data_IF_155435686517
#
_entry.id   IF_155435686517
#
_cell.length_a   1.000
_cell.length_b   1.000
_cell.length_c   1.000
_cell.angle_alpha   90.00
_cell.angle_beta   90.00
_cell.angle_gamma   90.00
#
_symmetry.space_group_name_H-M   'P 1'
#
loop_
_entity.id
_entity.type
_entity.pdbx_description
1 polymer ?
#
# COMPACT_ATOMS: atom_id res chain seq x y z
N UNK A 1 10.13 17.58 -16.59
CA UNK A 1 11.83 17.21 -17.16
C UNK A 1 12.08 16.60 -15.62
N UNK A 2 11.36 15.63 -15.37
CA UNK A 2 11.81 14.81 -13.93
C UNK A 2 11.03 13.28 -14.47
N UNK A 3 10.60 12.56 -15.83
CA UNK A 3 11.03 11.59 -16.44
C UNK A 3 12.91 12.33 -16.22
N UNK A 4 13.59 11.43 -15.81
CA UNK A 4 14.52 10.19 -16.30
C UNK A 4 15.15 9.52 -15.82
N UNK A 5 15.58 8.91 -16.58
CA UNK A 5 16.50 7.14 -15.51
C UNK A 5 16.62 6.61 -14.61
N UNK A 6 15.68 6.38 -14.02
CA UNK A 6 15.35 5.56 -13.15
C UNK A 6 15.60 4.14 -12.43
N UNK A 7 15.08 3.03 -13.68
CA UNK A 7 15.36 1.73 -13.98
C UNK A 7 15.54 1.16 -15.16
N UNK A 8 15.33 1.77 -16.12
CA UNK A 8 16.04 1.63 -17.63
C UNK A 8 16.41 2.86 -18.57
N UNK A 9 17.43 3.61 -17.62
CA UNK A 9 18.48 4.65 -18.75
C UNK A 9 19.57 4.16 -17.68
N UNK A 10 19.69 3.60 -16.32
CA UNK A 10 21.02 2.94 -15.59
C UNK A 10 20.99 1.83 -15.93
N UNK A 11 20.00 0.47 -16.67
CA UNK A 11 20.57 -0.60 -17.21
C UNK A 11 21.16 -0.99 -19.06
N UNK A 12 21.26 0.30 -19.61
CA UNK A 12 21.50 0.04 -20.82
C UNK A 12 23.03 0.86 -21.26
N UNK A 13 23.89 1.44 -20.18
CA UNK A 13 24.98 1.43 -20.97
C UNK A 13 26.35 1.49 -19.82
N UNK A 14 26.43 0.28 -19.41
CA UNK A 14 27.54 -0.29 -18.70
C UNK A 14 27.50 -1.88 -19.50
N UNK A 15 27.64 -2.29 -19.78
CA UNK A 15 28.87 -3.32 -20.58
C UNK A 15 29.41 -3.40 -21.71
N UNK A 16 30.45 -2.89 -21.81
CA UNK A 16 31.95 -2.67 -22.88
C UNK A 16 33.04 -2.35 -22.59
N UNK A 17 34.10 -3.23 -22.33
CA UNK A 17 35.36 -2.71 -22.69
C UNK A 17 36.53 -1.45 -22.25
N UNK A 18 37.23 -2.82 -21.22
CA UNK A 18 38.69 -2.52 -21.16
C UNK A 18 39.64 -0.55 -21.29
N UNK A 19 40.34 -0.51 -20.49
CA UNK A 19 41.54 0.16 -20.26
C UNK A 19 41.85 1.24 -21.21
N UNK A 20 43.08 2.43 -20.95
CA UNK A 20 43.81 2.28 -20.20
C UNK A 20 44.51 3.99 -19.73
N UNK A 21 45.58 3.85 -19.06
CA UNK A 21 46.04 5.68 -18.53
C UNK A 21 46.61 5.62 -17.28
N UNK A 22 48.02 5.17 -17.04
CA UNK A 22 49.03 5.38 -16.08
C UNK A 22 48.87 7.21 -15.56
N UNK A 23 49.59 7.71 -14.61
CA UNK A 23 50.83 6.82 -13.36
C UNK A 23 50.25 8.22 -12.31
N UNK A 24 51.21 8.73 -11.10
CA UNK A 24 52.49 8.26 -10.52
C UNK A 24 52.47 7.34 -8.99
N UNK A 25 53.25 7.29 -8.37
CA UNK A 25 53.99 7.04 -8.36
C UNK A 25 55.05 5.92 -7.21
N UNK A 26 56.21 5.91 -7.24
CA UNK A 26 57.22 5.53 -6.25
C UNK A 26 57.51 4.21 -5.36
N UNK A 27 58.60 3.63 -5.90
CA UNK A 27 59.14 2.68 -5.13
C UNK A 27 59.59 1.63 -4.87
N UNK A 28 60.41 0.72 -5.76
CA UNK A 28 61.61 -0.34 -4.70
C UNK A 28 61.13 -1.46 -4.96
N UNK A 29 61.84 -2.70 -4.80
CA UNK A 29 62.91 -3.55 -4.78
C UNK A 29 62.59 -4.74 -4.69
N UNK A 30 63.52 -6.14 -5.81
CA UNK A 30 64.27 -6.79 -5.26
C UNK A 30 63.30 -8.20 -6.32
N UNK A 31 63.68 -7.97 -7.39
CA UNK A 31 64.78 -9.71 -7.94
C UNK A 31 64.40 -10.79 -7.31
N UNK A 32 63.80 -11.80 -8.29
CA UNK A 32 64.51 -12.95 -8.46
C UNK A 32 63.56 -13.96 -9.64
N UNK A 33 64.94 -14.86 -10.50
CA UNK A 33 64.69 -15.67 -11.67
C UNK A 33 63.80 -15.98 -12.20
N UNK A 34 63.99 -15.86 -13.61
CA UNK A 34 63.98 -17.23 -14.75
C UNK A 34 63.29 -18.49 -14.67
N UNK A 35 62.47 -18.44 -15.36
CA UNK A 35 62.50 -19.86 -16.53
C UNK A 35 61.95 -19.36 -17.64
N UNK A 36 62.40 -20.39 -19.39
CA UNK A 36 62.47 -19.83 -20.59
C UNK A 36 60.78 -20.68 -20.82
N UNK A 37 60.51 -19.88 -21.84
CA UNK A 37 59.37 -20.54 -23.07
C UNK A 37 60.18 -20.81 -24.41
N UNK A 38 60.14 -21.72 -24.63
CA UNK A 38 60.24 -21.85 -26.16
C UNK A 38 59.45 -21.36 -27.42
N UNK A 39 60.27 -20.83 -28.53
CA UNK A 39 59.68 -19.90 -29.93
C UNK A 39 58.54 -21.02 -30.40
N UNK A 40 57.17 -20.42 -30.89
CA UNK A 40 56.54 -21.02 -32.12
C UNK A 40 56.40 -19.85 -33.53
N UNK A 41 56.86 -20.43 -34.46
CA UNK A 41 57.30 -19.95 -35.60
C UNK A 41 56.04 -19.32 -36.34
N UNK A 42 55.81 -18.23 -37.25
CA UNK A 42 55.08 -17.62 -37.67
C UNK A 42 54.61 -17.74 -38.77
N UNK A 43 53.31 -17.87 -39.03
CA UNK A 43 52.34 -18.29 -40.51
C UNK A 43 51.38 -17.42 -40.82
N UNK A 44 51.40 -17.45 -41.88
CA UNK A 44 50.84 -15.76 -42.68
C UNK A 44 49.50 -15.87 -42.95
N UNK A 45 49.65 -14.36 -43.43
CA UNK A 45 47.95 -14.26 -43.42
C UNK A 45 47.64 -14.06 -45.03
N UNK A 46 46.58 -15.09 -44.96
CA UNK A 46 46.08 -14.86 -46.71
C UNK A 46 44.99 -14.60 -46.54
N UNK A 47 44.59 -13.33 -47.53
CA UNK A 47 43.09 -12.92 -47.69
C UNK A 47 42.43 -13.58 -48.60
N UNK A 48 41.53 -14.27 -48.43
CA UNK A 48 40.34 -14.95 -49.35
C UNK A 48 39.26 -14.50 -49.54
N UNK A 49 38.99 -13.40 -50.88
CA UNK A 49 37.34 -13.05 -50.90
C UNK A 49 36.42 -14.15 -51.65
N UNK A 50 35.69 -14.49 -51.15
CA UNK A 50 34.68 -15.28 -51.78
C UNK A 50 33.35 -15.22 -51.21
N UNK A 51 32.45 -15.68 -52.71
CA UNK A 51 31.44 -14.61 -53.56
C UNK A 51 29.71 -14.78 -52.42
N UNK A 52 29.51 -13.56 -52.27
CA UNK A 52 27.45 -13.59 -52.22
C UNK A 52 27.18 -15.36 -52.27
N UNK A 53 26.22 -15.84 -51.49
CA UNK A 53 25.44 -16.22 -51.51
C UNK A 53 23.86 -15.80 -51.00
N UNK A 54 23.07 -15.88 -51.24
CA UNK A 54 21.90 -15.47 -50.67
C UNK A 54 20.87 -16.67 -50.19
N UNK A 55 20.14 -16.55 -49.22
CA UNK A 55 19.54 -17.84 -48.29
C UNK A 55 20.09 -18.77 -46.97
N UNK A 56 19.88 -18.00 -45.87
CA UNK A 56 18.72 -18.12 -44.69
C UNK A 56 18.80 -17.39 -43.89
N UNK A 57 18.18 -16.55 -43.62
CA UNK A 57 17.76 -15.85 -42.31
C UNK A 57 16.20 -16.93 -42.10
N UNK A 58 17.02 -17.90 -41.23
CA UNK A 58 15.87 -18.35 -40.59
C UNK A 58 15.16 -17.95 -39.69
N UNK A 59 13.67 -17.64 -39.84
CA UNK A 59 12.67 -17.26 -39.27
C UNK A 59 12.10 -17.60 -37.75
N UNK A 60 13.00 -17.15 -36.60
CA UNK A 60 12.99 -17.35 -35.69
C UNK A 60 11.55 -17.05 -35.70
N UNK A 61 10.23 -17.68 -36.17
CA UNK A 61 8.67 -17.60 -35.43
C UNK A 61 9.08 -17.00 -34.12
N UNK A 62 9.15 -15.88 -34.19
CA UNK A 62 8.22 -15.65 -32.68
C UNK A 62 6.91 -16.10 -31.96
N UNK A 63 7.54 -17.12 -31.06
CA UNK A 63 6.67 -18.04 -30.25
C UNK A 63 5.77 -17.18 -29.58
N UNK A 64 4.53 -16.63 -30.40
CA UNK A 64 3.57 -15.64 -29.75
C UNK A 64 3.25 -15.43 -28.21
N UNK A 65 4.09 -14.29 -28.20
CA UNK A 65 3.35 -13.64 -26.14
C UNK A 65 2.58 -14.82 -25.61
N UNK A 66 2.09 -15.23 -25.27
CA UNK A 66 0.63 -15.44 -24.44
C UNK A 66 0.07 -14.53 -23.96
N UNK A 67 -0.86 -13.99 -24.76
CA UNK A 67 -1.93 -12.90 -24.70
C UNK A 67 -2.26 -13.11 -23.45
N UNK A 68 -1.85 -12.52 -22.46
CA UNK A 68 -2.53 -12.65 -20.95
C UNK A 68 -3.74 -11.79 -21.30
N UNK A 69 -4.93 -12.66 -21.41
CA UNK A 69 -5.94 -13.09 -21.48
C UNK A 69 -7.06 -11.96 -20.31
N UNK A 70 -6.96 -10.77 -20.62
CA UNK A 70 -8.05 -10.37 -19.29
C UNK A 70 -9.43 -11.25 -19.17
N UNK A 71 -9.78 -11.23 -18.13
CA UNK A 71 -10.99 -11.88 -17.83
C UNK A 71 -11.98 -11.34 -17.06
N UNK A 72 -13.07 -10.75 -17.15
CA UNK A 72 -14.01 -9.79 -16.39
C UNK A 72 -14.66 -10.44 -14.95
N UNK A 73 -14.59 -10.31 -14.26
CA UNK A 73 -14.99 -10.80 -12.57
C UNK A 73 -16.31 -11.54 -13.10
N UNK A 74 -16.36 -12.82 -12.91
CA UNK A 74 -17.47 -13.75 -12.73
C UNK A 74 -18.21 -14.02 -11.96
N UNK A 75 -17.97 -13.41 -10.61
CA UNK A 75 -18.55 -13.95 -9.21
C UNK A 75 -18.91 -12.65 -8.59
N UNK A 76 -19.77 -12.49 -7.87
CA UNK A 76 -19.60 -10.56 -7.38
C UNK A 76 -21.02 -10.10 -7.46
N UNK A 77 -20.95 -8.89 -6.80
CA UNK A 77 -21.48 -7.32 -7.10
C UNK A 77 -21.15 -7.04 -8.45
N UNK A 78 -20.12 -7.13 -9.23
CA UNK A 78 -19.11 -6.41 -9.99
C UNK A 78 -20.00 -7.50 -11.23
N UNK A 79 -20.20 -8.88 -11.39
CA UNK A 79 -20.20 -9.24 -12.57
C UNK A 79 -22.22 -9.01 -12.78
N UNK A 80 -22.82 -8.70 -11.87
CA UNK A 80 -24.25 -8.51 -12.00
C UNK A 80 -24.31 -7.01 -12.71
N UNK A 81 -23.32 -6.39 -12.71
CA UNK A 81 -23.07 -4.71 -13.50
C UNK A 81 -23.23 -4.95 -14.96
N UNK A 82 -24.07 -3.94 -15.79
CA UNK A 82 -23.81 -3.41 -16.92
C UNK A 82 -22.61 -3.64 -17.25
N UNK A 83 -22.00 -4.00 -18.67
CA UNK A 83 -20.86 -4.28 -19.10
C UNK A 83 -19.72 -3.33 -19.02
N UNK A 84 -20.29 -1.85 -19.44
CA UNK A 84 -19.70 -0.80 -19.33
C UNK A 84 -19.91 0.08 -17.90
N UNK A 85 -19.58 -0.59 -16.83
CA UNK A 85 -19.61 -0.14 -15.55
C UNK A 85 -18.44 -0.78 -15.07
N UNK A 86 -18.30 -2.29 -15.40
CA UNK A 86 -17.39 -2.89 -14.80
C UNK A 86 -16.09 -2.47 -14.78
N UNK A 87 -15.38 -1.72 -16.11
CA UNK A 87 -14.67 -1.07 -15.61
C UNK A 87 -14.35 0.02 -14.18
N UNK A 88 -15.60 0.86 -13.93
CA UNK A 88 -15.23 1.69 -13.39
C UNK A 88 -15.86 1.26 -12.01
N UNK A 89 -15.80 0.07 -11.50
CA UNK A 89 -16.13 -0.95 -10.43
C UNK A 89 -15.05 -1.33 -10.13
N UNK A 90 -14.36 -1.78 -11.04
CA UNK A 90 -12.89 -2.31 -11.06
C UNK A 90 -11.68 -1.25 -10.66
N UNK A 91 -11.83 0.08 -11.43
CA UNK A 91 -11.21 0.91 -10.77
C UNK A 91 -11.24 1.56 -9.87
N UNK A 92 -12.21 1.05 -8.93
CA UNK A 92 -12.59 2.47 -7.88
C UNK A 92 -12.71 0.73 -6.54
N UNK A 93 -12.33 -0.29 -6.82
CA UNK A 93 -11.51 -1.38 -6.14
C UNK A 93 -13.21 -2.28 -5.85
N UNK A 94 -14.30 -1.95 -6.33
CA UNK A 94 -15.69 -2.83 -5.83
C UNK A 94 -15.34 -4.13 -5.62
N UNK A 95 -14.22 -4.65 -6.41
CA UNK A 95 -13.79 -6.35 -6.56
C UNK A 95 -13.36 -6.44 -5.21
N UNK A 96 -12.61 -5.73 -4.61
CA UNK A 96 -11.59 -5.58 -3.44
C UNK A 96 -11.44 -5.00 -2.08
N UNK A 97 -12.64 -4.88 -1.80
CA UNK A 97 -13.57 -3.96 -0.51
C UNK A 97 -12.71 -3.91 0.70
N UNK A 98 -11.81 -4.88 0.92
CA UNK A 98 -10.53 -4.72 2.09
C UNK A 98 -10.34 -3.15 2.57
N UNK A 99 -9.83 -2.54 1.34
CA UNK A 99 -8.89 -1.13 1.44
C UNK A 99 -10.54 -0.05 2.51
N UNK A 100 -11.54 -0.62 1.49
CA UNK A 100 -12.76 0.19 2.16
C UNK A 100 -13.04 0.09 3.75
N UNK A 101 -12.82 -1.13 3.77
CA UNK A 101 -13.19 -1.65 5.40
C UNK A 101 -12.01 -0.92 6.43
N UNK A 102 -10.52 -1.09 5.94
CA UNK A 102 -9.85 -0.72 6.89
C UNK A 102 -10.12 1.25 6.70
N UNK A 103 -10.31 1.83 5.97
CA UNK A 103 -10.51 2.92 6.41
C UNK A 103 -11.60 3.22 6.98
N UNK A 104 -13.05 2.97 7.18
CA UNK A 104 -13.86 2.62 7.57
C UNK A 104 -14.33 2.34 8.84
N UNK A 105 -12.96 1.29 9.21
CA UNK A 105 -13.13 0.93 10.91
C UNK A 105 -12.61 1.50 12.31
N UNK A 106 -11.85 2.81 11.48
CA UNK A 106 -11.56 4.00 12.49
C UNK A 106 -12.55 4.61 12.60
N UNK A 107 -13.39 5.26 11.73
CA UNK A 107 -14.60 5.93 12.23
C UNK A 107 -15.56 5.42 12.43
N UNK A 108 -16.00 4.03 12.18
CA UNK A 108 -16.96 3.30 12.58
C UNK A 108 -16.45 3.24 14.80
N UNK A 109 -14.97 2.93 15.15
CA UNK A 109 -15.08 2.88 16.25
C UNK A 109 -14.55 4.08 17.02
N UNK A 110 -14.68 5.19 16.44
CA UNK A 110 -14.76 6.60 16.77
C UNK A 110 -15.73 7.43 17.30
N UNK A 111 -16.70 6.39 15.85
CA UNK A 111 -18.58 6.80 16.15
C UNK A 111 -19.24 6.30 17.30
N UNK A 112 -18.73 5.04 17.60
CA UNK A 112 -18.93 4.50 18.78
C UNK A 112 -18.38 4.84 20.43
N UNK A 113 -17.07 5.12 20.36
CA UNK A 113 -16.58 5.42 21.16
C UNK A 113 -17.24 7.05 21.99
N UNK A 114 -17.25 8.08 20.74
CA UNK A 114 -17.93 9.32 21.11
C UNK A 114 -18.96 9.44 21.16
N UNK A 115 -20.54 8.27 21.06
CA UNK A 115 -21.34 7.82 21.31
C UNK A 115 -22.41 8.29 22.77
N UNK A 116 -21.43 7.50 23.79
CA UNK A 116 -21.79 7.60 25.53
C UNK A 116 -21.10 8.83 26.09
N UNK A 117 -20.03 9.83 24.83
CA UNK A 117 -19.61 11.32 25.41
C UNK A 117 -20.57 12.52 25.01
N UNK A 118 -21.49 11.79 23.54
CA UNK A 118 -21.94 12.96 23.54
C UNK A 118 -23.43 12.89 23.83
N UNK A 119 -23.83 13.07 25.50
CA UNK A 119 -24.92 13.18 26.20
C UNK A 119 -26.33 13.19 25.77
N UNK A 120 -26.37 13.59 24.50
CA UNK A 120 -28.18 13.48 24.19
C UNK A 120 -27.60 12.66 22.17
N UNK A 121 -27.03 12.09 21.85
CA UNK A 121 -26.87 11.40 21.11
C UNK A 121 -27.88 10.26 20.74
N UNK A 122 -28.80 10.22 19.74
CA UNK A 122 -29.70 9.16 19.65
C UNK A 122 -29.08 7.87 18.32
N UNK A 123 -29.88 6.80 18.61
CA UNK A 123 -29.55 5.86 18.09
C UNK A 123 -29.35 5.96 16.53
N UNK A 124 -30.28 6.76 16.26
CA UNK A 124 -30.54 6.87 14.54
C UNK A 124 -29.20 7.83 14.00
N UNK A 125 -29.13 8.56 15.05
CA UNK A 125 -27.70 9.66 15.17
C UNK A 125 -26.82 9.02 14.46
N UNK A 126 -25.96 8.00 15.12
CA UNK A 126 -25.35 7.23 15.78
C UNK A 126 -25.08 6.19 14.14
N UNK A 127 -26.45 5.99 14.28
CA UNK A 127 -26.02 5.10 12.74
C UNK A 127 -26.54 5.59 11.48
N UNK A 128 -26.64 6.86 11.69
CA UNK A 128 -27.01 7.57 10.41
C UNK A 128 -25.35 8.22 9.99
N UNK A 129 -24.25 8.51 11.25
CA UNK A 129 -23.19 9.02 11.19
C UNK A 129 -22.34 7.80 10.27
N UNK A 130 -22.63 6.83 11.21
CA UNK A 130 -21.89 4.80 10.69
C UNK A 130 -21.81 5.04 9.10
N UNK A 131 -23.39 5.31 8.70
CA UNK A 131 -23.73 5.10 7.32
C UNK A 131 -22.82 6.26 6.43
N UNK A 132 -23.03 7.59 6.53
CA UNK A 132 -21.94 8.47 6.15
C UNK A 132 -20.49 8.44 5.97
N UNK A 133 -20.43 7.75 7.07
CA UNK A 133 -18.46 7.51 7.21
C UNK A 133 -18.64 6.25 5.98
N UNK A 134 -19.12 5.20 6.03
CA UNK A 134 -19.27 3.94 5.33
C UNK A 134 -19.67 4.10 4.04
N UNK A 135 -20.67 5.16 3.53
CA UNK A 135 -20.21 5.51 2.36
C UNK A 135 -18.89 6.79 1.54
N UNK A 136 -18.38 7.48 2.68
CA UNK A 136 -17.72 8.60 2.83
C UNK A 136 -16.70 7.68 2.41
N UNK A 137 -16.24 6.39 3.40
CA UNK A 137 -15.18 5.89 3.07
C UNK A 137 -15.12 5.20 1.83
N UNK A 138 -16.33 4.46 1.11
CA UNK A 138 -16.24 3.97 -0.22
C UNK A 138 -15.81 4.50 -1.49
N UNK A 139 -16.67 6.27 -1.23
CA UNK A 139 -16.06 7.31 -2.29
C UNK A 139 -14.84 7.34 -2.78
N UNK A 140 -14.45 7.92 -1.25
CA UNK A 140 -12.66 8.22 -1.16
C UNK A 140 -11.34 7.40 -0.90
N UNK A 141 -12.40 6.01 -1.13
CA UNK A 141 -11.12 5.01 -1.15
C UNK A 141 -11.02 4.58 -2.82
N UNK A 142 -12.28 4.53 -3.38
CA UNK A 142 -12.51 4.41 -4.76
C UNK A 142 -11.41 5.66 -5.48
N UNK A 143 -12.04 6.58 -5.51
CA UNK A 143 -10.73 7.76 -5.75
C UNK A 143 -9.42 7.97 -5.71
N UNK A 144 -8.69 7.49 -3.83
CA UNK A 144 -7.58 7.18 -4.41
C UNK A 144 -7.02 6.25 -5.13
N UNK A 145 -7.49 5.31 -5.46
CA UNK A 145 -7.68 3.98 -6.31
C UNK A 145 -7.25 4.89 -7.70
N UNK A 146 -8.64 5.42 -7.95
CA UNK A 146 -8.51 6.25 -9.10
C UNK A 146 -7.08 7.49 -9.66
N UNK A 147 -6.77 7.92 -8.69
CA UNK A 147 -5.34 8.88 -8.72
C UNK A 147 -4.35 7.97 -8.57
N UNK A 148 -4.30 6.90 -8.18
CA UNK A 148 -3.12 6.28 -8.17
C UNK A 148 -2.99 5.76 -9.40
N UNK A 149 -4.23 4.95 -10.11
CA UNK A 149 -4.07 3.96 -11.50
C UNK A 149 -3.85 5.24 -12.27
N UNK A 150 -4.11 6.63 -12.27
CA UNK A 150 -3.76 7.71 -13.28
C UNK A 150 -2.77 8.07 -13.07
N UNK A 151 -1.98 7.87 -12.30
CA UNK A 151 -0.59 8.52 -12.12
C UNK A 151 0.26 7.54 -12.28
N UNK A 152 0.27 6.02 -11.95
CA UNK A 152 0.67 5.06 -12.87
C UNK A 152 0.31 4.14 -13.77
N UNK A 153 -0.48 4.93 -14.68
CA UNK A 153 -1.16 4.65 -16.39
C UNK A 153 0.05 4.16 -17.62
N UNK A 154 0.95 4.59 -17.07
CA UNK A 154 2.72 4.01 -18.45
C UNK A 154 3.03 3.05 -17.72
N UNK A 155 3.42 3.00 -16.41
CA UNK A 155 4.20 1.87 -15.37
C UNK A 155 3.13 0.39 -15.55
N UNK A 156 2.04 0.67 -15.28
CA UNK A 156 1.12 -0.17 -14.78
C UNK A 156 0.80 -1.46 -15.88
N UNK A 157 1.38 -0.99 -17.32
CA UNK A 157 0.87 -1.71 -18.75
C UNK A 157 2.12 -2.98 -18.29
N UNK A 158 3.25 -2.54 -17.78
CA UNK A 158 4.56 -3.20 -17.55
C UNK A 158 4.75 -4.37 -16.41
N UNK A 159 3.94 -4.35 -15.20
CA UNK A 159 4.02 -5.04 -14.19
C UNK A 159 2.74 -6.18 -14.14
N UNK A 160 2.83 -7.17 -14.13
CA UNK A 160 2.36 -8.14 -13.74
C UNK A 160 0.98 -7.88 -12.70
N UNK A 161 0.83 -7.78 -11.87
CA UNK A 161 0.36 -7.03 -10.81
C UNK A 161 -1.10 -6.63 -11.18
N UNK A 162 -0.46 -5.47 -12.15
CA UNK A 162 -1.19 -4.38 -12.60
C UNK A 162 -1.63 -3.66 -13.91
N UNK A 163 -1.60 -4.70 -14.76
CA UNK A 163 -1.16 -4.49 -16.15
C UNK A 163 -2.65 -4.67 -16.50
N UNK A 164 -3.75 -5.36 -15.53
CA UNK A 164 -5.22 -5.50 -16.05
C UNK A 164 -5.98 -4.41 -15.48
N UNK A 165 -5.25 -3.42 -14.88
CA UNK A 165 -5.88 -2.13 -13.87
C UNK A 165 -7.04 -1.56 -15.01
N UNK A 166 -7.84 -0.98 -15.18
CA UNK A 166 -8.81 -0.57 -16.14
C UNK A 166 -8.07 0.34 -17.40
N UNK A 167 -7.48 1.47 -16.44
CA UNK A 167 -6.88 2.32 -17.46
C UNK A 167 -5.78 1.99 -17.97
N UNK A 168 -4.49 0.47 -17.46
CA UNK A 168 -3.84 0.21 -17.76
C UNK A 168 -3.74 -0.74 -19.06
N UNK A 169 -4.81 -1.17 -19.10
CA UNK A 169 -5.25 -1.93 -20.34
C UNK A 169 -6.30 -1.37 -21.27
N UNK A 170 -6.48 -0.02 -21.12
CA UNK A 170 -7.14 0.69 -22.15
C UNK A 170 -8.82 0.91 -22.00
N UNK A 171 -9.35 -0.22 -20.84
CA UNK A 171 -10.75 0.02 -20.63
C UNK A 171 -11.37 1.32 -20.22
N UNK A 172 -10.42 2.26 -19.86
CA UNK A 172 -10.89 3.52 -19.55
C UNK A 172 -9.97 4.45 -20.07
N UNK A 173 -10.60 5.10 -20.78
CA UNK A 173 -9.58 6.75 -21.40
C UNK A 173 -9.09 7.47 -20.15
N UNK A 174 -7.94 8.14 -20.05
CA UNK A 174 -7.44 8.95 -19.01
C UNK A 174 -8.19 10.12 -18.59
N UNK A 175 -8.80 10.73 -19.77
CA UNK A 175 -9.67 11.83 -19.47
C UNK A 175 -11.29 11.23 -18.74
N UNK A 176 -11.42 10.28 -18.82
CA UNK A 176 -12.84 9.66 -18.56
C UNK A 176 -12.33 9.39 -16.96
N UNK A 177 -11.10 8.40 -16.59
CA UNK A 177 -11.10 8.25 -15.59
C UNK A 177 -10.66 9.37 -14.51
N UNK A 178 -10.12 10.99 -15.05
CA UNK A 178 -10.08 12.40 -14.35
C UNK A 178 -11.32 12.46 -14.08
N UNK A 179 -12.86 12.30 -15.01
CA UNK A 179 -13.97 13.17 -14.87
C UNK A 179 -14.56 12.42 -13.85
N UNK A 180 -14.51 10.69 -13.78
CA UNK A 180 -14.78 9.72 -12.84
C UNK A 180 -14.15 10.25 -11.63
N UNK A 181 -13.10 10.38 -11.05
CA UNK A 181 -12.31 10.97 -10.11
C UNK A 181 -13.14 11.88 -9.43
N UNK A 182 -13.38 12.95 -10.51
CA UNK A 182 -13.70 14.43 -9.98
C UNK A 182 -15.12 14.23 -9.06
N UNK A 183 -15.60 13.34 -10.05
CA UNK A 183 -17.35 12.91 -9.27
C UNK A 183 -17.22 13.04 -8.81
N UNK A 184 -16.27 11.91 -7.98
CA UNK A 184 -16.27 10.96 -6.43
C UNK A 184 -15.50 12.31 -5.47
N UNK A 185 -14.72 12.93 -5.53
CA UNK A 185 -14.06 13.93 -5.12
C UNK A 185 -15.49 15.21 -4.70
N UNK A 186 -16.37 15.60 -5.80
CA UNK A 186 -18.04 15.93 -5.77
C UNK A 186 -18.78 14.57 -4.31
N UNK A 187 -18.94 13.86 -4.83
CA UNK A 187 -19.30 12.96 -4.19
C UNK A 187 -19.25 12.97 -2.52
N UNK A 188 -17.71 12.95 -2.12
CA UNK A 188 -16.91 12.28 -0.92
C UNK A 188 -17.05 13.96 -0.11
N UNK A 189 -17.29 15.58 -1.03
CA UNK A 189 -17.35 16.59 -0.45
C UNK A 189 -18.45 17.04 0.11
N UNK A 190 -19.96 16.47 -0.89
CA UNK A 190 -21.03 15.95 -0.46
C UNK A 190 -21.23 15.42 0.99
N UNK A 191 -20.89 14.53 1.23
CA UNK A 191 -20.81 13.99 2.15
C UNK A 191 -20.14 14.47 2.98
N UNK A 192 -19.09 14.74 3.06
CA UNK A 192 -18.35 16.12 4.10
C UNK A 192 -19.00 16.94 4.88
N UNK A 193 -20.33 17.32 3.39
CA UNK A 193 -20.65 18.53 4.11
C UNK A 193 -22.03 18.38 4.95
N UNK A 194 -22.13 17.25 4.88
CA UNK A 194 -23.53 16.52 5.84
C UNK A 194 -23.16 16.36 7.22
N UNK A 195 -21.87 16.79 7.63
CA UNK A 195 -21.31 16.77 9.19
C UNK A 195 -21.66 18.03 9.43
N UNK A 196 -21.21 18.16 11.07
CA UNK A 196 -21.44 19.57 11.42
C UNK A 196 -19.97 19.87 11.21
N UNK A 197 -19.79 21.47 10.57
CA UNK A 197 -18.75 22.37 10.01
C UNK A 197 -17.77 22.06 10.99
N UNK A 198 -17.59 21.71 12.17
CA UNK A 198 -16.53 21.24 13.16
C UNK A 198 -15.30 19.90 12.08
N UNK A 199 -16.24 19.35 11.83
CA UNK A 199 -15.45 17.92 10.88
C UNK A 199 -14.91 18.44 10.03
N UNK A 200 -14.95 19.49 9.35
CA UNK A 200 -14.20 20.43 8.32
C UNK A 200 -12.63 20.72 9.08
N UNK A 201 -12.81 21.78 10.34
CA UNK A 201 -11.33 21.53 10.63
C UNK A 201 -10.73 20.63 10.83
N UNK A 202 -11.25 19.56 11.66
CA UNK A 202 -10.45 18.51 12.34
C UNK A 202 -10.21 17.61 10.96
N UNK A 203 -11.07 17.74 9.69
CA UNK A 203 -10.44 16.92 8.57
C UNK A 203 -9.21 17.70 7.71
N UNK A 204 -9.14 19.05 7.61
CA UNK A 204 -8.19 19.56 7.11
C UNK A 204 -6.31 19.14 7.62
N UNK A 205 -6.22 18.94 8.80
CA UNK A 205 -5.08 18.32 8.86
C UNK A 205 -4.64 17.22 7.90
N UNK A 206 -5.25 16.23 7.97
CA UNK A 206 -5.12 15.50 7.46
C UNK A 206 -4.48 15.02 6.19
N UNK A 207 -5.20 16.43 5.13
CA UNK A 207 -4.72 16.70 3.84
C UNK A 207 -2.99 16.54 3.28
N UNK A 208 -2.44 17.34 4.20
CA UNK A 208 -0.69 16.85 4.25
C UNK A 208 0.06 15.64 4.46
N UNK A 209 -0.51 14.71 5.09
CA UNK A 209 -0.65 13.55 5.38
C UNK A 209 -0.46 12.72 4.48
N UNK A 210 -1.90 12.64 3.61
CA UNK A 210 -2.37 11.77 2.70
C UNK A 210 -1.56 12.21 1.29
N UNK A 211 -1.13 13.33 1.47
CA UNK A 211 -0.45 14.00 0.49
C UNK A 211 1.05 13.00 0.57
N UNK A 212 1.49 13.46 1.73
CA UNK A 212 2.87 12.74 1.75
C UNK A 212 3.18 11.38 1.75
N UNK A 213 2.19 10.69 2.05
CA UNK A 213 2.35 9.01 1.55
C UNK A 213 3.13 8.51 0.59
N UNK A 214 2.86 9.17 -0.54
CA UNK A 214 3.39 8.62 -2.06
C UNK A 214 4.76 8.74 -1.81
N UNK A 215 5.34 9.59 -1.23
CA UNK A 215 6.47 10.61 -0.76
C UNK A 215 7.55 9.62 0.08
N UNK A 216 6.52 9.08 1.15
CA UNK A 216 6.99 8.00 1.75
C UNK A 216 7.80 6.83 1.93
N UNK A 217 7.23 5.98 1.13
CA UNK A 217 7.78 5.07 0.08
C UNK A 217 9.19 5.44 -0.48
N UNK A 218 9.27 6.38 -0.80
CA UNK A 218 10.93 6.48 -1.41
C UNK A 218 11.82 7.28 -0.23
N UNK A 219 11.58 7.56 0.63
CA UNK A 219 12.49 8.12 1.92
C UNK A 219 12.88 7.51 2.87
N UNK A 220 11.90 6.64 3.28
CA UNK A 220 11.75 6.11 4.57
C UNK A 220 11.82 4.75 4.80
N UNK A 221 12.03 3.66 5.68
CA UNK A 221 11.94 2.30 5.66
C UNK A 221 10.30 1.57 6.31
N UNK A 222 9.73 2.97 6.83
CA UNK A 222 8.43 2.78 7.49
C UNK A 222 7.60 3.53 6.58
N UNK A 223 6.64 3.13 5.56
CA UNK A 223 5.85 4.11 5.20
C UNK A 223 5.02 3.12 5.70
N UNK A 224 4.73 2.26 6.11
CA UNK A 224 3.41 2.00 7.20
C UNK A 224 3.17 2.83 7.50
N UNK A 225 3.99 3.41 8.70
CA UNK A 225 3.73 5.07 9.77
C UNK A 225 2.77 5.35 9.22
N UNK A 226 3.48 6.00 7.92
CA UNK A 226 2.50 6.76 7.31
C UNK A 226 1.55 6.88 6.46
N UNK A 227 1.07 5.73 5.90
CA UNK A 227 -0.17 5.50 5.76
C UNK A 227 -0.91 4.95 7.03
N UNK A 228 -0.35 4.61 8.00
CA UNK A 228 -1.35 4.05 9.69
C UNK A 228 -1.86 5.84 9.85
N UNK A 229 -0.89 6.98 9.74
CA UNK A 229 -1.71 8.16 10.20
C UNK A 229 -2.70 8.85 9.19
N UNK A 230 -2.66 8.21 7.58
CA UNK A 230 -3.37 8.67 7.07
C UNK A 230 -4.46 7.79 7.50
N UNK A 231 -4.72 6.59 7.13
CA UNK A 231 -5.68 6.00 7.14
C UNK A 231 -6.34 5.45 8.58
N UNK A 232 -6.27 6.12 9.82
CA UNK A 232 -6.31 6.20 11.02
C UNK A 232 -6.96 7.75 11.40
N UNK A 233 -6.89 8.07 10.17
CA UNK A 233 -7.58 9.67 11.06
C UNK A 233 -8.94 9.67 11.63
N UNK A 234 -9.91 8.82 10.73
CA UNK A 234 -10.94 8.27 11.16
C UNK A 234 -11.43 8.22 12.41
N UNK A 235 -10.19 7.51 13.65
CA UNK A 235 -10.99 7.41 14.45
C UNK A 235 -10.54 8.75 15.42
N UNK A 236 -9.99 9.90 14.91
CA UNK A 236 -10.21 11.33 14.99
C UNK A 236 -11.91 11.60 15.04
N UNK A 237 -12.64 11.51 14.13
CA UNK A 237 -13.67 12.23 13.17
C UNK A 237 -14.90 11.86 13.76
N UNK A 238 -14.96 10.48 14.51
CA UNK A 238 -16.31 10.55 15.16
C UNK A 238 -17.00 11.23 15.97
N UNK A 239 -15.93 11.94 16.70
CA UNK A 239 -15.94 12.51 18.33
C UNK A 239 -17.01 14.10 17.58
N UNK A 240 -15.95 15.02 16.67
CA UNK A 240 -16.78 16.11 16.28
C UNK A 240 -18.11 15.44 14.94
N UNK A 241 -17.98 14.83 14.92
CA UNK A 241 -18.99 14.05 13.72
C UNK A 241 -20.64 14.05 14.67
N UNK A 242 -20.79 13.72 16.06
CA UNK A 242 -21.73 13.64 17.23
C UNK A 242 -21.63 14.96 17.60
N UNK A 243 -20.71 15.81 17.77
CA UNK A 243 -21.07 17.35 18.29
C UNK A 243 -19.85 17.18 19.39
N UNK A 244 -18.96 16.31 20.33
CA UNK A 244 -17.92 16.32 21.04
C UNK A 244 -17.05 17.14 20.75
N UNK A 245 -16.36 17.82 21.30
CA UNK A 245 -15.51 18.65 20.87
C UNK A 245 -14.35 18.57 21.74
N UNK A 246 -13.21 18.14 20.53
CA UNK A 246 -12.33 17.17 20.96
C UNK A 246 -11.08 18.35 21.75
N UNK A 247 -11.25 20.10 21.67
CA UNK A 247 -10.42 20.62 22.38
C UNK A 247 -11.19 21.48 23.50
N UNK A 248 -11.93 21.29 24.05
CA UNK A 248 -12.98 21.87 25.19
C UNK A 248 -12.91 20.40 26.11
N UNK A 249 -13.20 19.86 25.84
CA UNK A 249 -13.55 18.06 26.18
C UNK A 249 -11.99 17.34 26.61
N UNK A 250 -10.91 17.06 27.74
CA UNK A 250 -9.89 16.64 27.78
C UNK A 250 -10.08 15.54 27.95
N UNK A 251 -11.01 14.59 28.35
CA UNK A 251 -11.53 13.38 28.16
C UNK A 251 -11.50 12.58 26.86
N UNK A 252 -12.81 13.32 26.14
CA UNK A 252 -12.68 13.50 24.73
C UNK A 252 -11.05 13.54 23.98
N UNK A 253 -10.67 14.19 23.87
CA UNK A 253 -9.15 14.26 23.84
C UNK A 253 -8.55 13.37 23.77
N UNK A 254 -8.28 12.25 25.24
CA UNK A 254 -7.23 11.67 25.36
C UNK A 254 -7.89 10.42 24.57
N UNK A 255 -9.05 10.38 24.80
CA UNK A 255 -10.04 8.83 24.27
C UNK A 255 -9.63 8.88 22.66
N UNK A 256 -10.01 10.23 21.94
CA UNK A 256 -9.59 9.99 20.44
C UNK A 256 -8.32 10.05 20.25
N UNK A 257 -7.02 10.63 20.90
CA UNK A 257 -5.64 10.13 20.57
C UNK A 257 -5.56 8.81 20.90
N UNK A 258 -5.50 8.01 22.11
CA UNK A 258 -5.30 6.52 21.99
C UNK A 258 -5.43 5.77 21.15
N UNK A 259 -7.11 6.19 20.70
CA UNK A 259 -8.12 5.20 19.81
C UNK A 259 -7.32 5.61 18.71
N UNK A 260 -6.76 7.19 17.96
CA UNK A 260 -5.98 6.88 16.75
C UNK A 260 -4.45 6.19 17.20
N UNK A 261 -4.06 6.41 18.10
CA UNK A 261 -2.80 5.83 18.23
C UNK A 261 -2.84 4.02 18.07
N UNK A 262 -4.18 3.34 18.80
CA UNK A 262 -3.97 2.59 18.44
C UNK A 262 -4.55 1.82 17.59
N UNK A 263 -5.34 2.60 15.98
CA UNK A 263 -5.69 2.27 14.89
C UNK A 263 -4.12 2.38 14.00
N UNK A 264 -3.50 3.22 14.75
CA UNK A 264 -1.88 3.14 13.44
C UNK A 264 -1.16 1.82 14.16
N UNK A 265 -1.11 1.48 15.30
CA UNK A 265 -0.22 0.45 15.41
C UNK A 265 -1.12 -0.62 14.75
N UNK A 266 -2.33 -0.89 14.72
CA UNK A 266 -2.79 -1.80 14.18
C UNK A 266 -2.65 -1.47 12.58
N UNK A 267 -2.41 -0.74 11.92
CA UNK A 267 -2.50 0.11 10.69
C UNK A 267 -0.80 -0.76 9.93
N UNK A 268 0.15 -0.45 10.64
CA UNK A 268 1.44 -0.73 10.81
C UNK A 268 1.51 -2.33 11.39
N UNK A 269 0.80 -2.84 11.58
CA UNK A 269 0.74 -4.61 11.90
C UNK A 269 0.10 -5.27 10.71
N UNK A 270 -1.09 -4.90 10.64
CA UNK A 270 -1.88 -5.77 9.35
C UNK A 270 -0.86 -5.22 7.47
N UNK A 271 -0.21 -3.87 7.64
CA UNK A 271 0.16 -3.13 6.32
C UNK A 271 1.56 -4.30 6.98
N UNK A 272 2.36 -4.36 7.36
CA UNK A 272 3.45 -5.04 7.71
C UNK A 272 3.55 -6.54 6.51
N UNK A 273 2.33 -7.26 7.02
CA UNK A 273 2.29 -8.67 7.03
C UNK A 273 1.39 -8.68 5.40
N UNK A 274 1.20 -7.43 5.06
CA UNK A 274 0.83 -7.24 3.57
C UNK A 274 2.08 -6.97 2.90
N UNK A 275 3.33 -6.29 3.60
CA UNK A 275 4.57 -6.18 2.55
C UNK A 275 5.34 -7.32 2.80
N UNK A 276 5.20 -8.16 3.37
CA UNK A 276 5.96 -9.46 2.82
C UNK A 276 5.04 -10.30 1.68
N UNK A 277 4.44 -9.87 1.03
CA UNK A 277 4.11 -10.35 -0.43
C UNK A 277 5.00 -9.85 -1.22
N UNK A 278 5.67 -8.80 -0.69
CA UNK A 278 6.53 -7.62 -2.03
C UNK A 278 7.89 -7.92 -1.94
N UNK A 279 8.42 -8.85 -0.49
CA UNK A 279 10.07 -8.73 -0.16
C UNK A 279 11.04 -9.26 -1.37
N UNK A 280 10.56 -10.17 -2.48
CA UNK A 280 11.27 -10.55 -3.28
C UNK A 280 11.93 -9.41 -4.53
N UNK A 281 10.20 -9.01 -4.46
CA UNK A 281 10.41 -7.47 -5.44
C UNK A 281 11.11 -6.27 -5.03
N UNK A 282 10.94 -6.35 -4.09
CA UNK A 282 11.86 -4.96 -3.16
C UNK A 282 13.15 -5.40 -3.10
N UNK A 283 13.55 -6.84 -2.62
CA UNK A 283 14.79 -6.81 -2.38
C UNK A 283 15.21 -6.77 -4.16
N UNK A 284 14.91 -6.99 -5.30
CA UNK A 284 15.06 -7.16 -6.84
C UNK A 284 15.55 -5.91 -7.65
N UNK A 285 14.30 -4.89 -6.64
CA UNK A 285 14.42 -3.07 -6.60
C UNK A 285 15.31 -2.04 -6.32
N UNK A 286 15.98 -3.18 -5.06
CA UNK A 286 16.31 -2.27 -3.76
C UNK A 286 15.47 -1.44 -2.93
N UNK A 287 14.83 -1.44 -2.91
CA UNK A 287 13.35 -0.74 -2.48
C UNK A 287 13.56 -0.99 -0.95
N UNK A 288 13.71 0.13 0.24
CA UNK A 288 13.76 -0.08 1.27
C UNK A 288 12.35 -0.38 2.18
N UNK A 289 11.99 -1.66 2.86
CA UNK A 289 10.80 -1.38 3.98
C UNK A 289 10.85 -2.56 4.97
N UNK A 290 9.85 -2.39 5.59
CA UNK A 290 9.94 -2.64 7.11
C UNK A 290 9.78 -3.80 7.27
N UNK A 291 9.49 -4.67 6.51
CA UNK A 291 9.81 -6.58 6.66
C UNK A 291 11.14 -6.90 5.72
N UNK A 292 11.53 -6.00 5.33
CA UNK A 292 13.24 -6.45 5.27
C UNK A 292 14.22 -6.36 6.26
N UNK A 293 13.73 -5.16 6.67
CA UNK A 293 14.60 -4.57 8.05
C UNK A 293 14.07 -5.59 8.90
N UNK A 294 12.66 -6.30 9.12
CA UNK A 294 12.74 -6.56 10.22
C UNK A 294 12.33 -8.49 9.75
N UNK A 295 12.97 -8.87 8.94
CA UNK A 295 12.64 -9.83 8.43
C UNK A 295 13.05 -11.39 9.60
N UNK A 296 13.91 -10.82 10.46
CA UNK A 296 14.36 -12.10 11.32
C UNK A 296 13.45 -11.95 12.52
N UNK A 297 12.99 -10.64 12.39
CA UNK A 297 11.98 -10.82 13.86
C UNK A 297 10.66 -9.88 13.95
N UNK A 298 10.11 -10.11 13.01
CA UNK A 298 8.54 -9.65 12.14
C UNK A 298 7.77 -10.00 13.57
N UNK A 299 7.78 -11.42 13.46
CA UNK A 299 6.47 -11.65 14.74
C UNK A 299 6.81 -11.01 15.84
N UNK A 300 7.88 -10.94 16.65
CA UNK A 300 8.03 -10.25 18.05
C UNK A 300 7.42 -8.65 17.50
N UNK A 301 8.24 -7.81 16.67
CA UNK A 301 7.32 -6.70 16.39
C UNK A 301 6.17 -6.64 15.81
N UNK A 302 5.26 -7.52 15.60
CA UNK A 302 4.09 -7.87 14.87
C UNK A 302 3.28 -7.98 16.59
N UNK A 303 3.81 -8.66 17.96
CA UNK A 303 3.50 -8.69 19.10
C UNK A 303 3.49 -7.86 19.90
N UNK A 304 4.65 -7.18 19.59
CA UNK A 304 5.01 -5.71 20.14
C UNK A 304 3.71 -4.19 19.64
N UNK A 305 3.56 -4.35 18.28
CA UNK A 305 2.22 -3.83 17.56
C UNK A 305 0.98 -4.15 18.51
N UNK A 306 0.79 -5.06 18.25
CA UNK A 306 -0.91 -6.29 18.80
C UNK A 306 -0.90 -5.54 20.37
N UNK A 307 -0.17 -5.58 21.35
CA UNK A 307 0.39 -4.93 22.38
C UNK A 307 -0.16 -3.87 22.69
N UNK A 308 1.16 -3.02 21.97
CA UNK A 308 0.54 -1.34 22.20
C UNK A 308 -0.83 -0.83 21.65
N UNK A 309 -1.37 -1.85 20.76
CA UNK A 309 -2.72 -1.34 19.74
C UNK A 309 -3.75 -1.49 20.93
N UNK A 310 -3.66 -2.69 21.70
CA UNK A 310 -4.67 -3.24 22.67
C UNK A 310 -4.68 -2.51 24.36
N UNK A 311 -3.00 -1.80 24.18
CA UNK A 311 -3.17 -0.89 25.68
C UNK A 311 -3.58 0.41 25.30
N UNK A 312 -3.58 1.11 24.13
CA UNK A 312 -3.66 2.26 23.63
C UNK A 312 -5.26 1.99 23.79
N UNK A 313 -6.03 0.76 23.04
CA UNK A 313 -7.65 0.95 23.29
C UNK A 313 -7.76 0.87 24.24
N UNK A 314 -7.62 -0.11 25.59
CA UNK A 314 -7.90 0.51 26.62
C UNK A 314 -7.55 1.64 27.43
N UNK A 315 -6.88 2.39 26.89
CA UNK A 315 -6.41 3.72 27.41
C UNK A 315 -7.94 4.79 26.85
N UNK A 316 -8.02 4.40 25.71
CA UNK A 316 -9.29 5.21 25.08
C UNK A 316 -10.54 4.26 25.85
N UNK A 317 -10.71 3.49 26.04
CA UNK A 317 -12.34 2.74 27.15
C UNK A 317 -11.85 3.74 28.43
N UNK A 318 -11.08 3.65 28.71
CA UNK A 318 -10.73 4.34 30.53
C UNK A 318 -11.29 5.83 30.25
N UNK A 319 -10.67 6.51 29.28
CA UNK A 319 -10.82 8.13 28.95
C UNK A 319 -12.52 8.43 28.58
N UNK A 320 -13.28 7.37 27.90
CA UNK A 320 -14.37 7.79 27.71
C UNK A 320 -15.05 7.03 28.39
N UNK A 321 -14.70 6.67 30.05
CA UNK A 321 -15.81 6.24 30.71
C UNK A 321 -16.36 4.96 30.85
N UNK A 322 -16.07 3.87 29.80
CA UNK A 322 -16.69 2.48 28.96
C UNK A 322 -16.54 1.88 30.62
N UNK A 323 -17.70 0.94 30.23
CA UNK A 323 -17.82 -0.25 30.68
C UNK A 323 -17.20 -1.31 31.09
N UNK A 324 -17.08 -2.80 31.94
CA UNK A 324 -16.42 -4.19 32.00
C UNK A 324 -16.80 -4.76 30.43
N UNK A 325 -18.32 -3.99 29.80
CA UNK A 325 -18.65 -4.96 28.43
C UNK A 325 -17.46 -4.57 27.73
N UNK A 326 -16.76 -3.30 27.15
CA UNK A 326 -16.01 -2.59 26.47
C UNK A 326 -14.87 -2.98 26.10
N UNK A 327 -14.30 -3.34 27.36
CA UNK A 327 -12.85 -3.71 28.21
C UNK A 327 -12.92 -5.59 27.50
N UNK A 328 -14.14 -6.24 27.74
CA UNK A 328 -13.89 -7.79 27.96
C UNK A 328 -14.68 -7.97 26.27
N UNK A 329 -15.00 -6.84 25.80
CA UNK A 329 -15.62 -7.30 24.11
C UNK A 329 -14.87 -6.61 23.21
N UNK A 330 -14.30 -5.14 23.12
CA UNK A 330 -13.31 -4.55 22.04
C UNK A 330 -11.64 -5.36 22.96
N UNK A 331 -11.27 -5.19 23.84
CA UNK A 331 -10.02 -5.59 24.01
C UNK A 331 -10.05 -6.73 24.12
N UNK A 332 -10.45 -7.27 24.87
CA UNK A 332 -10.74 -9.19 24.94
C UNK A 332 -10.79 -9.57 23.40
N UNK A 333 -11.45 -9.33 22.73
CA UNK A 333 -11.25 -9.79 21.28
C UNK A 333 -10.78 -9.42 20.44
N UNK A 334 -9.78 -7.92 20.24
CA UNK A 334 -8.75 -7.67 19.84
C UNK A 334 -7.36 -8.40 20.07
N UNK A 335 -7.34 -8.74 21.37
CA UNK A 335 -6.08 -9.86 22.00
C UNK A 335 -6.55 -11.24 21.55
N UNK A 336 -7.47 -11.60 21.57
CA UNK A 336 -7.67 -12.92 20.83
C UNK A 336 -7.93 -13.10 19.06
N UNK A 337 -7.99 -11.97 18.41
CA UNK A 337 -8.28 -12.12 16.94
C UNK A 337 -6.51 -11.61 16.74
N UNK A 338 -6.20 -10.92 16.99
CA UNK A 338 -4.65 -10.57 16.80
C UNK A 338 -3.54 -11.25 17.09
N UNK A 339 -3.85 -11.67 18.08
CA UNK A 339 -2.78 -13.46 18.91
C UNK A 339 -2.97 -14.21 17.83
N UNK A 340 -4.56 -14.67 16.96
CA UNK A 340 -4.43 -15.74 16.34
C UNK A 340 -3.81 -15.87 15.50
N UNK A 341 -3.99 -14.21 14.70
CA UNK A 341 -3.61 -13.63 13.31
C UNK A 341 -2.06 -14.29 13.35
N UNK A 342 -1.17 -13.37 14.12
CA UNK A 342 -0.09 -13.45 14.75
C UNK A 342 0.39 -14.72 14.55
N UNK A 343 0.00 -15.87 15.11
CA UNK A 343 0.12 -17.13 15.50
C UNK A 343 -0.21 -17.89 14.75
N UNK A 344 -0.69 -17.90 13.39
CA UNK A 344 -1.30 -18.68 12.09
C UNK A 344 -0.24 -17.91 11.04
N UNK A 345 -0.20 -16.60 10.94
CA UNK A 345 0.41 -15.97 9.77
C UNK A 345 1.66 -17.22 9.80
N UNK A 346 1.43 -17.25 8.42
CA UNK A 346 3.21 -17.77 7.48
C UNK A 346 3.42 -16.98 6.76
N UNK A 347 4.46 -15.90 7.08
CA UNK A 347 5.14 -14.98 6.36
C UNK A 347 5.79 -14.99 4.85
N UNK A 348 6.18 -16.14 4.68
CA UNK A 348 6.50 -16.67 3.67
C UNK A 348 6.04 -17.30 2.46
N UNK A 349 4.56 -17.06 3.01
CA UNK A 349 3.45 -17.92 2.06
C UNK A 349 2.90 -16.29 1.67
N UNK A 350 2.79 -15.76 -0.09
CA UNK A 350 1.99 -14.97 -0.50
C UNK A 350 0.58 -14.90 -0.59
N UNK A 351 0.30 -15.87 -0.37
CA UNK A 351 -0.99 -16.74 -0.51
C UNK A 351 -1.45 -16.53 1.15
N UNK A 352 -0.71 -16.99 2.09
CA UNK A 352 -1.62 -16.63 3.20
C UNK A 352 -1.13 -15.45 4.13
N UNK A 353 -0.73 -14.94 3.82
CA UNK A 353 -0.30 -13.08 3.94
C UNK A 353 -1.45 -12.59 3.18
N UNK A 354 -1.83 -12.98 2.22
CA UNK A 354 -3.23 -11.89 1.32
C UNK A 354 -4.21 -12.68 2.18
N UNK A 355 -4.13 -13.81 1.92
CA UNK A 355 -5.71 -14.29 3.18
C UNK A 355 -5.85 -13.44 4.73
N UNK A 356 -4.63 -13.19 4.97
CA UNK A 356 -4.60 -12.55 6.84
C UNK A 356 -5.13 -11.00 6.26
N UNK A 357 -4.76 -10.24 5.31
CA UNK A 357 -4.65 -9.45 5.13
C UNK A 357 -6.14 -8.89 4.43
N UNK A 358 -7.01 -9.91 3.79
CA UNK A 358 -8.48 -9.80 3.17
C UNK A 358 -9.47 -10.11 4.72
N UNK A 359 -8.87 -10.85 4.97
CA UNK A 359 -10.21 -11.69 6.09
C UNK A 359 -9.91 -11.48 7.16
N UNK A 360 -8.38 -11.04 7.80
CA UNK A 360 -7.95 -10.69 9.10
C UNK A 360 -8.39 -9.36 9.39
N UNK A 361 -8.44 -8.23 8.24
CA UNK A 361 -9.45 -7.12 8.29
C UNK A 361 -10.82 -7.08 8.79
N UNK A 362 -11.57 -8.22 8.70
CA UNK A 362 -13.01 -8.48 9.23
C UNK A 362 -12.63 -8.94 10.70
N UNK A 363 -11.78 -9.91 11.17
CA UNK A 363 -11.57 -10.24 11.90
C UNK A 363 -10.99 -10.17 13.22
N UNK A 364 -9.64 -9.15 12.72
CA UNK A 364 -9.67 -8.40 13.84
C UNK A 364 -10.22 -6.45 13.92
N UNK A 365 -10.76 -6.35 12.76
CA UNK A 365 -11.28 -5.08 13.26
C UNK A 365 -12.62 -5.04 13.33
N UNK A 366 -13.21 -6.22 13.24
CA UNK A 366 -14.41 -6.55 13.64
C UNK A 366 -14.89 -6.51 15.33
N UNK A 367 -13.51 -6.80 15.61
CA UNK A 367 -13.49 -6.79 17.18
C UNK A 367 -13.11 -5.71 18.14
N UNK A 368 -12.17 -5.27 17.45
CA UNK A 368 -12.17 -3.53 18.09
C UNK A 368 -13.64 -2.68 18.52
#
# INVERSE_FOLDING_TARGET
MILSTQVRLLRRTRLSGRHHGSLPAVSSCLINRTRPVPPTRPVPFEVRRSQSSENQVGSLKAQPLNHTHYTPPQTGLIASLPPSWIPYAELVRLDKPTGTYYLFFPTLFSTLLAAPMAGSATPLEVFGTIGLFFTGALVMRGAGCAVNDLWDRNLDPHVERTKFRPIARGAISPRNALAFTGTQFLAGLGILLQFPAKCLWYGIPSVPIVLAYPLAKRVTHYPQVVLGLAFSWGAIMGFPALGVDLLTNHDALVAAGALYSSCIAWTVLYDMIYAHMDIKDDVAAGIKSIALRHEHNTKAVLTGLAASQVALLGVAGVAAGCGPVFFVGSCGSAILSLGLMIWKVQLKSVSNCWWWFKNGCLLTGGGD
#
